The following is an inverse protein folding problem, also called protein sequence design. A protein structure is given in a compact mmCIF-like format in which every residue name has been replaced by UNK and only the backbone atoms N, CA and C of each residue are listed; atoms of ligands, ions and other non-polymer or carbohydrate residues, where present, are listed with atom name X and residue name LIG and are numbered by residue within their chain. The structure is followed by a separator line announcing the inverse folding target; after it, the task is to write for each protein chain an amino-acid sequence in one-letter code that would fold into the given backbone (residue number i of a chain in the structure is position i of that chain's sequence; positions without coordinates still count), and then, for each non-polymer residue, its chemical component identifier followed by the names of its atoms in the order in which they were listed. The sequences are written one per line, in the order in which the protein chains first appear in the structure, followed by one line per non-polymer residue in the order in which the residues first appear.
data_IF_197129537259
#
_entry.id   IF_197129537259
#
_cell.length_a   1.000
_cell.length_b   1.000
_cell.length_c   1.000
_cell.angle_alpha   90.00
_cell.angle_beta   90.00
_cell.angle_gamma   90.00
#
_symmetry.space_group_name_H-M   'P 1'
#
loop_
_entity.id
_entity.type
_entity.pdbx_description
1 polymer ?
#
# COMPACT_ATOMS: atom_id res chain seq x y z
N UNK A 1 -2.21 -4.73 2.90
CA UNK A 1 -3.75 -4.48 2.29
C UNK A 1 -4.54 -5.68 2.29
N UNK A 2 -5.70 -5.05 2.62
CA UNK A 2 -7.21 -6.17 3.19
C UNK A 2 -7.58 -5.79 1.89
N UNK A 3 -8.38 -6.98 2.03
CA UNK A 3 -9.51 -7.46 1.02
C UNK A 3 -10.80 -7.77 1.62
N UNK A 4 -12.00 -7.37 1.29
CA UNK A 4 -13.07 -7.68 1.89
C UNK A 4 -14.42 -7.86 1.03
N UNK A 5 -15.72 -8.68 1.68
CA UNK A 5 -16.36 -9.54 0.71
C UNK A 5 -15.94 -10.53 -0.39
N UNK A 6 -15.68 -11.37 0.03
CA UNK A 6 -15.31 -12.37 -1.13
C UNK A 6 -16.27 -12.93 -1.83
N UNK A 7 -17.20 -13.00 -1.85
CA UNK A 7 -18.60 -13.33 -2.66
C UNK A 7 -19.09 -12.39 -3.86
N UNK A 8 -19.05 -10.95 -3.29
CA UNK A 8 -19.48 -9.67 -3.58
C UNK A 8 -19.20 -9.91 -5.81
N UNK A 9 -19.87 -9.69 -6.40
CA UNK A 9 -19.82 -9.08 -8.06
C UNK A 9 -18.78 -8.73 -8.54
N UNK A 10 -18.83 -7.03 -7.45
CA UNK A 10 -17.83 -6.22 -7.50
C UNK A 10 -16.14 -6.51 -7.70
N UNK A 11 -15.98 -7.54 -6.45
CA UNK A 11 -14.82 -8.13 -6.13
C UNK A 11 -14.67 -9.22 -7.45
N UNK A 12 -15.39 -10.01 -8.10
CA UNK A 12 -15.30 -10.85 -8.97
C UNK A 12 -14.76 -10.21 -10.53
N UNK A 13 -15.71 -8.94 -10.50
CA UNK A 13 -15.23 -8.26 -11.47
C UNK A 13 -14.09 -7.42 -11.43
N UNK A 14 -13.76 -7.15 -10.56
CA UNK A 14 -12.41 -6.21 -10.22
C UNK A 14 -10.82 -7.54 -9.99
N UNK A 15 -11.32 -8.45 -9.27
CA UNK A 15 -10.12 -9.47 -9.52
C UNK A 15 -10.14 -9.95 -11.14
N UNK A 16 -10.85 -10.32 -11.91
CA UNK A 16 -10.55 -10.77 -13.08
C UNK A 16 -10.43 -9.41 -13.97
N UNK A 17 -10.69 -8.66 -13.86
CA UNK A 17 -9.85 -7.63 -14.58
C UNK A 17 -8.17 -7.24 -14.33
N UNK A 18 -8.12 -7.55 -12.82
CA UNK A 18 -6.78 -7.08 -12.21
C UNK A 18 -5.50 -7.87 -13.02
N UNK A 19 -6.06 -9.62 -13.28
CA UNK A 19 -5.87 -10.58 -13.68
C UNK A 19 -5.44 -10.20 -15.13
N UNK A 20 -5.48 -9.89 -15.81
CA UNK A 20 -5.56 -9.20 -17.15
C UNK A 20 -4.63 -8.04 -17.32
N UNK A 21 -4.89 -6.99 -16.58
CA UNK A 21 -3.70 -5.76 -16.35
C UNK A 21 -2.63 -6.07 -16.02
N UNK A 22 -2.33 -7.11 -14.95
CA UNK A 22 -1.20 -7.50 -14.31
C UNK A 22 0.34 -7.97 -15.96
N UNK A 23 -0.43 -8.68 -16.61
CA UNK A 23 0.82 -8.52 -18.03
C UNK A 23 0.92 -7.49 -18.30
N UNK A 24 0.34 -6.41 -18.71
CA UNK A 24 0.25 -5.21 -19.25
C UNK A 24 1.10 -4.34 -18.35
N UNK A 25 0.86 -4.03 -16.37
CA UNK A 25 1.72 -3.37 -15.92
C UNK A 25 3.01 -4.29 -16.04
N UNK A 26 3.54 -5.76 -16.10
CA UNK A 26 4.97 -5.93 -16.42
C UNK A 26 5.37 -5.74 -17.68
N UNK A 27 4.51 -5.64 -18.53
CA UNK A 27 5.46 -5.31 -20.20
C UNK A 27 5.91 -3.83 -19.93
N UNK A 28 5.00 -3.01 -19.56
CA UNK A 28 4.73 -1.85 -19.62
C UNK A 28 6.10 -1.44 -18.21
N UNK A 29 6.24 -1.99 -17.51
CA UNK A 29 7.53 -1.65 -16.53
C UNK A 29 9.25 -1.93 -17.29
N UNK A 30 9.55 -3.08 -17.58
CA UNK A 30 10.87 -3.12 -18.44
C UNK A 30 11.34 -4.18 -17.19
N UNK A 31 10.72 -4.70 -16.35
CA UNK A 31 11.23 -5.07 -15.20
C UNK A 31 11.30 -6.64 -15.38
N UNK A 32 12.03 -7.00 -14.84
CA UNK A 32 11.91 -8.87 -14.94
C UNK A 32 11.43 -9.56 -13.68
N UNK A 33 10.51 -9.96 -14.10
CA UNK A 33 9.46 -10.58 -12.77
C UNK A 33 9.38 -12.03 -13.10
N UNK A 34 9.41 -12.58 -11.80
CA UNK A 34 9.44 -14.29 -11.24
C UNK A 34 7.87 -14.58 -10.88
N UNK A 35 7.33 -15.84 -10.97
CA UNK A 35 6.98 -16.22 -9.83
C UNK A 35 7.19 -17.37 -9.03
N UNK A 36 6.83 -18.39 -8.33
CA UNK A 36 7.18 -19.20 -7.59
C UNK A 36 7.95 -19.82 -7.75
N UNK A 37 9.17 -20.03 -6.88
CA UNK A 37 10.08 -20.55 -7.26
C UNK A 37 11.18 -20.95 -6.01
N UNK A 38 11.73 -21.94 -6.23
CA UNK A 38 12.90 -22.09 -4.48
C UNK A 38 14.10 -21.69 -5.01
N UNK A 39 14.53 -22.28 -6.56
CA UNK A 39 15.68 -21.80 -7.20
C UNK A 39 15.51 -20.43 -7.87
N UNK A 40 16.51 -19.71 -7.08
CA UNK A 40 17.14 -17.86 -7.67
C UNK A 40 17.03 -18.06 -9.18
N UNK A 41 18.39 -19.04 -9.45
CA UNK A 41 18.62 -19.21 -11.16
C UNK A 41 17.69 -19.43 -12.32
N UNK A 42 16.17 -19.49 -11.71
CA UNK A 42 14.87 -19.95 -12.56
C UNK A 42 14.23 -19.05 -12.43
N UNK A 43 13.86 -18.43 -13.80
CA UNK A 43 12.82 -17.37 -13.52
C UNK A 43 12.03 -18.15 -14.20
N UNK A 44 10.55 -17.77 -13.38
CA UNK A 44 8.98 -18.35 -13.56
C UNK A 44 8.41 -17.67 -13.94
N UNK A 45 7.16 -17.51 -14.46
CA UNK A 45 5.90 -16.88 -14.87
C UNK A 45 5.56 -16.48 -13.55
N UNK A 46 4.94 -15.01 -13.57
CA UNK A 46 4.14 -14.93 -12.18
C UNK A 46 2.78 -15.70 -12.05
N UNK A 47 2.56 -16.00 -11.34
CA UNK A 47 1.32 -17.17 -11.13
C UNK A 47 0.04 -16.00 -11.08
N UNK A 48 -0.91 -16.07 -11.68
CA UNK A 48 -2.28 -15.34 -12.01
C UNK A 48 -3.21 -16.29 -12.29
N UNK A 49 -4.22 -16.80 -11.11
CA UNK A 49 -4.95 -17.49 -10.97
C UNK A 49 -6.53 -16.59 -10.51
N UNK A 50 -7.54 -17.09 -10.88
CA UNK A 50 -9.00 -16.94 -9.95
C UNK A 50 -8.79 -16.89 -7.91
N UNK A 51 -7.31 -17.73 -7.97
CA UNK A 51 -7.55 -17.83 -6.59
C UNK A 51 -6.03 -17.13 -5.61
N UNK A 52 -5.22 -16.71 -6.67
CA UNK A 52 -3.71 -16.16 -6.13
C UNK A 52 -3.24 -15.57 -7.20
N UNK A 53 -2.86 -14.75 -6.57
CA UNK A 53 -1.93 -14.07 -7.76
C UNK A 53 -0.89 -13.93 -6.60
N UNK A 54 0.75 -14.29 -7.25
CA UNK A 54 1.76 -14.31 -6.90
C UNK A 54 2.90 -13.66 -7.71
N UNK A 55 3.51 -13.00 -7.44
CA UNK A 55 4.73 -12.00 -8.37
C UNK A 55 5.84 -11.50 -7.25
N UNK A 56 6.61 -11.64 -7.79
CA UNK A 56 8.22 -11.78 -7.21
C UNK A 56 9.29 -10.67 -8.29
N UNK A 57 10.34 -10.22 -7.67
CA UNK A 57 11.60 -9.47 -8.46
C UNK A 57 12.14 -11.14 -9.26
N UNK A 58 12.89 -11.17 -10.20
CA UNK A 58 14.46 -11.90 -10.80
C UNK A 58 14.90 -12.11 -9.97
N UNK A 59 15.78 -13.44 -9.35
CA UNK A 59 17.35 -13.67 -9.35
C UNK A 59 17.23 -12.75 -8.26
N UNK A 60 18.32 -12.09 -8.42
CA UNK A 60 19.19 -11.35 -7.02
C UNK A 60 18.47 -10.23 -6.81
N UNK A 61 17.28 -10.01 -7.74
CA UNK A 61 16.13 -8.63 -7.48
C UNK A 61 15.00 -8.83 -7.19
N UNK A 62 15.13 -10.33 -6.57
CA UNK A 62 13.92 -10.98 -5.57
C UNK A 62 13.74 -10.68 -3.85
N UNK A 63 12.90 -9.93 -3.08
CA UNK A 63 13.36 -9.91 -1.51
C UNK A 63 11.55 -10.96 -1.39
N UNK A 64 10.88 -9.84 -0.78
CA UNK A 64 9.29 -10.90 -0.79
C UNK A 64 8.18 -10.73 -1.73
N UNK A 65 7.78 -11.55 -1.73
CA UNK A 65 6.95 -11.84 -3.19
C UNK A 65 5.18 -11.13 -2.42
N UNK A 66 4.97 -10.34 -3.71
CA UNK A 66 3.57 -9.74 -3.48
C UNK A 66 2.74 -11.46 -3.73
N UNK A 67 1.88 -11.66 -2.16
CA UNK A 67 0.67 -12.73 -2.63
C UNK A 67 -0.79 -11.79 -2.33
N UNK A 68 -1.74 -12.08 -3.12
CA UNK A 68 -2.72 -11.84 -3.03
C UNK A 68 -3.14 -13.50 -3.15
N UNK A 69 -3.88 -13.77 -2.13
CA UNK A 69 -4.25 -15.64 -1.97
C UNK A 69 -6.29 -15.24 -1.31
N UNK A 70 -6.84 -16.30 -2.00
CA UNK A 70 -8.48 -15.93 -1.79
C UNK A 70 -9.04 -16.56 -0.31
N UNK A 71 -7.84 -17.88 -0.02
CA UNK A 71 -7.86 -18.57 1.11
C UNK A 71 -6.98 -18.13 2.35
N UNK A 72 -6.52 -17.22 2.24
CA UNK A 72 -5.65 -17.01 3.25
C UNK A 72 -6.47 -16.60 4.82
N UNK A 73 -6.39 -16.65 5.63
CA UNK A 73 -7.44 -17.08 7.00
C UNK A 73 -7.97 -15.69 7.23
N UNK A 74 -8.50 -15.41 8.16
CA UNK A 74 -9.04 -14.14 9.16
C UNK A 74 -8.26 -13.71 10.04
N UNK A 75 -7.45 -14.34 10.37
CA UNK A 75 -6.42 -14.82 11.39
C UNK A 75 -4.96 -14.19 10.88
N UNK A 76 -4.69 -13.76 9.72
CA UNK A 76 -3.42 -12.96 8.91
C UNK A 76 -4.17 -11.49 8.51
N UNK A 77 -4.64 -10.93 9.08
CA UNK A 77 -4.96 -9.69 8.39
C UNK A 77 -3.62 -8.68 8.10
N UNK A 78 -3.37 -8.73 6.47
CA UNK A 78 -2.07 -7.89 6.10
C UNK A 78 -1.44 -8.46 5.11
N UNK A 79 -1.35 -9.09 3.97
CA UNK A 79 -0.76 -9.52 3.01
C UNK A 79 0.35 -8.18 2.78
N UNK A 80 1.54 -7.89 3.85
CA UNK A 80 2.41 -7.10 3.78
C UNK A 80 3.48 -7.82 2.84
N UNK A 81 3.95 -6.67 2.06
CA UNK A 81 5.62 -7.18 1.09
C UNK A 81 6.18 -6.13 0.84
N UNK A 82 7.50 -6.34 1.47
CA UNK A 82 8.60 -5.44 1.60
C UNK A 82 9.36 -5.71 0.05
N UNK A 83 9.51 -4.47 -0.59
CA UNK A 83 10.07 -4.61 -1.90
C UNK A 83 11.63 -4.60 -1.09
N UNK A 84 12.44 -4.00 -0.74
CA UNK A 84 13.17 -3.75 -0.19
C UNK A 84 13.80 -2.40 -1.06
N UNK A 85 12.99 -1.64 -2.23
CA UNK A 85 13.20 -0.85 -3.19
C UNK A 85 13.54 -1.21 -3.99
N UNK A 86 13.61 -2.55 -4.44
CA UNK A 86 14.32 -2.90 -5.69
C UNK A 86 13.42 -2.99 -7.02
N UNK A 87 14.10 -3.20 -8.26
CA UNK A 87 13.41 -2.80 -9.52
C UNK A 87 12.00 -3.11 -9.46
N UNK A 88 11.62 -4.11 -9.11
CA UNK A 88 10.12 -5.09 -8.94
C UNK A 88 9.11 -3.94 -8.22
N UNK A 89 9.69 -3.48 -7.38
CA UNK A 89 8.97 -2.27 -6.63
C UNK A 89 7.61 -1.79 -7.11
N UNK A 90 8.07 -1.23 -8.26
CA UNK A 90 7.22 -0.33 -9.10
C UNK A 90 5.71 -1.37 -10.10
N UNK A 91 6.32 -2.63 -9.92
CA UNK A 91 4.99 -3.67 -10.23
C UNK A 91 4.14 -3.77 -9.44
N UNK A 92 4.95 -4.16 -8.44
CA UNK A 92 3.97 -4.22 -6.70
C UNK A 92 3.07 -3.25 -6.55
N UNK A 93 3.56 -2.24 -6.22
CA UNK A 93 2.64 -0.92 -5.91
C UNK A 93 2.06 -0.18 -7.52
N UNK A 94 2.16 -0.57 -8.79
CA UNK A 94 1.29 -0.37 -9.59
C UNK A 94 0.33 -1.48 -9.78
N UNK A 95 0.38 -2.17 -9.15
CA UNK A 95 -0.80 -3.61 -9.39
C UNK A 95 -1.24 -3.33 -8.28
N UNK A 96 -0.95 -3.12 -7.00
CA UNK A 96 -1.79 -2.45 -5.56
C UNK A 96 -3.01 -1.51 -5.95
N UNK A 97 -2.01 -0.22 -6.89
CA UNK A 97 -2.76 0.81 -6.89
C UNK A 97 -4.27 0.29 -8.04
N UNK A 98 -3.64 -0.07 -9.18
CA UNK A 98 -4.49 -1.16 -9.98
C UNK A 98 -6.08 -1.63 -9.33
N UNK A 99 -5.21 -2.35 -8.21
CA UNK A 99 -6.54 -3.24 -7.77
C UNK A 99 -7.20 -2.24 -6.91
N UNK A 100 -6.75 -1.25 -5.87
CA UNK A 100 -7.98 0.19 -5.30
C UNK A 100 -8.42 0.72 -6.51
N UNK A 101 -7.73 0.84 -7.69
CA UNK A 101 -8.66 2.26 -8.57
C UNK A 101 -10.10 1.20 -8.99
N UNK A 102 -9.59 -0.44 -9.17
CA UNK A 102 -10.78 -1.65 -9.67
C UNK A 102 -12.17 -1.29 -8.94
N UNK A 103 -11.71 -1.31 -7.71
CA UNK A 103 -12.59 -1.09 -6.38
C UNK A 103 -12.24 -1.22 -4.94
N UNK A 104 -12.49 0.24 -4.91
CA UNK A 104 -11.77 0.98 -3.72
C UNK A 104 -12.52 0.36 -2.43
N UNK A 105 -13.61 -0.22 -1.97
CA UNK A 105 -14.52 -0.55 -1.14
C UNK A 105 -14.05 -2.04 -0.73
N UNK A 106 -13.20 -2.62 -1.83
CA UNK A 106 -12.38 -4.25 -1.87
C UNK A 106 -11.61 -4.12 -1.59
N UNK A 107 -10.09 -3.48 -2.24
CA UNK A 107 -9.47 -3.36 -1.78
C UNK A 107 -8.55 -2.08 -1.07
N UNK A 108 -8.40 -2.28 -0.10
CA UNK A 108 -7.52 -1.51 1.25
C UNK A 108 -6.31 -1.48 1.30
N UNK A 109 -5.82 -1.01 0.63
CA UNK A 109 -3.71 -0.69 0.35
C UNK A 109 -4.21 0.59 1.73
N UNK A 110 -2.48 -0.15 2.50
CA UNK A 110 -1.73 0.55 2.92
C UNK A 110 -0.67 0.81 2.79
N UNK A 111 0.19 2.23 3.12
CA UNK A 111 2.04 1.82 2.71
C UNK A 111 2.58 2.39 3.41
N UNK A 112 3.66 2.06 4.19
CA UNK A 112 4.90 2.76 4.98
C UNK A 112 5.26 3.87 4.33
N UNK A 113 5.20 4.16 3.24
CA UNK A 113 5.75 4.97 2.04
C UNK A 113 5.00 6.36 1.87
N UNK A 114 5.20 7.29 1.43
CA UNK A 114 4.33 8.22 0.88
C UNK A 114 3.86 8.16 -0.29
N UNK A 115 2.84 9.30 -0.49
CA UNK A 115 2.39 8.89 -2.25
C UNK A 115 3.43 9.52 -2.94
N UNK A 116 4.40 10.59 -2.42
CA UNK A 116 5.46 10.61 -3.51
C UNK A 116 6.37 9.40 -3.77
N UNK A 117 7.06 8.56 -2.83
CA UNK A 117 7.52 7.39 -3.46
C UNK A 117 6.93 6.66 -4.04
N UNK A 118 5.58 6.76 -4.05
CA UNK A 118 4.75 5.32 -5.38
C UNK A 118 4.58 6.60 -6.87
N UNK A 119 5.50 7.99 -6.98
CA UNK A 119 5.47 8.33 -7.93
C UNK A 119 5.44 7.19 -9.76
N UNK A 120 6.87 6.66 -9.22
CA UNK A 120 6.74 5.42 -10.63
C UNK A 120 6.20 4.77 -10.78
N UNK A 121 5.30 3.80 -9.56
CA UNK A 121 3.38 3.42 -9.96
C UNK A 121 2.79 4.04 -10.49
N UNK A 122 2.75 5.31 -10.15
CA UNK A 122 1.58 6.58 -10.72
C UNK A 122 2.01 6.78 -12.48
N UNK A 123 3.15 6.91 -12.40
CA UNK A 123 3.58 7.28 -14.18
C UNK A 123 3.46 6.15 -15.21
N UNK A 124 3.34 4.72 -14.41
CA UNK A 124 3.26 3.46 -14.88
C UNK A 124 2.10 3.23 -15.19
N UNK A 125 1.23 3.89 -13.86
CA UNK A 125 -0.76 3.88 -14.32
C UNK A 125 -1.03 4.39 -15.40
N UNK A 126 -0.50 5.66 -15.47
CA UNK A 126 -1.09 7.20 -15.85
C UNK A 126 -1.13 6.19 -17.77
N UNK A 127 0.37 5.54 -18.13
CA UNK A 127 0.59 5.41 -19.31
C UNK A 127 -0.44 4.43 -20.22
N UNK A 128 -0.67 3.23 -18.64
CA UNK A 128 -1.32 1.93 -19.19
C UNK A 128 -2.93 2.57 -19.63
N UNK A 129 -3.44 3.88 -18.46
CA UNK A 129 -4.98 4.50 -17.97
C UNK A 129 -4.87 5.70 -18.10
N UNK A 130 -4.38 6.49 -19.05
CA UNK A 130 -4.99 8.04 -19.50
C UNK A 130 -5.64 8.59 -18.81
N UNK A 131 -6.94 8.38 -19.26
CA UNK A 131 -7.87 8.82 -18.57
C UNK A 131 -8.49 8.18 -17.39
N UNK A 132 -7.91 7.55 -16.54
CA UNK A 132 -8.47 6.94 -15.47
C UNK A 132 -8.35 8.22 -14.36
N UNK A 133 -8.95 8.18 -13.31
CA UNK A 133 -8.98 8.83 -12.48
C UNK A 133 -7.63 8.51 -11.19
N UNK A 134 -6.96 8.50 -10.64
CA UNK A 134 -5.84 8.06 -9.59
C UNK A 134 -5.76 9.17 -7.84
N UNK A 135 -5.72 8.73 -7.09
CA UNK A 135 -6.18 8.59 -5.51
C UNK A 135 -5.13 7.98 -5.01
N UNK A 136 -4.77 8.69 -3.53
CA UNK A 136 -3.92 8.20 -3.17
C UNK A 136 -4.71 7.11 -1.90
N UNK A 137 -4.39 5.63 -1.83
CA UNK A 137 -5.85 4.55 -1.44
C UNK A 137 -5.91 4.90 0.21
N UNK A 138 -4.52 5.59 0.99
CA UNK A 138 -4.87 5.80 2.00
C UNK A 138 -4.47 7.37 2.57
N UNK A 139 -5.04 8.48 1.52
CA UNK A 139 -5.42 9.75 1.79
C UNK A 139 -6.03 10.28 3.33
N UNK A 140 -7.42 9.31 3.41
CA UNK A 140 -7.98 9.50 4.63
C UNK A 140 -7.75 9.66 5.84
N UNK A 141 -6.44 8.40 6.21
CA UNK A 141 -6.02 7.82 6.99
C UNK A 141 -4.91 8.88 7.13
N UNK A 142 -4.08 9.53 6.36
CA UNK A 142 -2.92 10.74 6.64
C UNK A 142 -3.43 11.90 7.29
N UNK A 143 -4.74 12.35 6.56
CA UNK A 143 -5.56 13.24 7.17
C UNK A 143 -6.35 13.06 8.68
N UNK A 144 -6.43 11.53 9.16
CA UNK A 144 -6.67 11.31 10.27
C UNK A 144 -5.41 11.67 11.50
N UNK A 145 -4.33 10.80 11.33
CA UNK A 145 -3.01 10.78 11.91
C UNK A 145 -2.66 12.56 11.90
N UNK A 146 -2.82 13.02 10.64
CA UNK A 146 -2.57 14.34 10.82
C UNK A 146 -3.33 15.20 12.40
N UNK A 147 -4.54 15.41 12.17
CA UNK A 147 -5.78 15.87 12.65
C UNK A 147 -5.13 15.42 14.41
N UNK A 148 -5.17 13.77 14.56
CA UNK A 148 -4.87 13.44 16.02
C UNK A 148 -3.28 14.00 16.75
N UNK A 149 -2.64 14.15 15.61
CA UNK A 149 -0.99 14.66 16.28
C UNK A 149 -1.23 16.02 16.79
N UNK A 150 -1.84 17.16 15.57
CA UNK A 150 -2.17 18.35 16.02
C UNK A 150 -3.04 18.31 17.34
N UNK A 151 -4.15 17.77 17.73
CA UNK A 151 -4.94 17.49 19.03
C UNK A 151 -4.00 17.52 20.10
N UNK A 152 -2.86 16.18 20.17
CA UNK A 152 -1.98 15.88 21.13
C UNK A 152 -0.63 17.26 21.52
N UNK A 153 -0.54 17.86 20.57
CA UNK A 153 0.43 19.00 20.40
C UNK A 153 -0.08 20.43 21.35
N UNK A 154 -1.82 20.19 21.13
CA UNK A 154 -2.53 21.73 21.26
C UNK A 154 -2.83 21.47 22.83
N UNK A 155 -2.92 20.12 23.08
CA UNK A 155 -3.00 19.34 24.65
C UNK A 155 -1.72 19.28 25.80
N UNK A 156 -0.11 18.99 24.61
CA UNK A 156 0.62 19.75 25.68
C UNK A 156 1.01 21.08 26.13
N UNK A 157 1.01 21.85 24.74
CA UNK A 157 1.10 23.34 24.85
C UNK A 157 0.51 23.73 26.48
N UNK A 158 -0.60 23.36 26.49
CA UNK A 158 -1.66 23.72 27.31
C UNK A 158 -1.36 23.51 28.75
N UNK A 159 -1.25 21.93 28.70
CA UNK A 159 -0.31 21.46 30.13
C UNK A 159 1.07 22.63 30.29
N UNK A 160 1.86 22.88 29.55
CA UNK A 160 2.76 23.50 29.90
C UNK A 160 2.64 24.94 30.18
N UNK A 161 1.55 25.47 29.82
CA UNK A 161 1.26 27.04 29.91
C UNK A 161 0.69 26.86 31.49
N UNK A 162 -0.19 25.51 31.87
CA UNK A 162 -0.89 25.63 32.94
C UNK A 162 0.25 25.68 34.40
N UNK A 163 1.24 24.98 33.48
CA UNK A 163 2.30 25.08 34.73
C UNK A 163 3.38 25.91 35.31
N UNK A 164 3.00 26.84 34.11
CA UNK A 164 4.08 27.74 34.17
C UNK A 164 3.62 29.14 34.72
N UNK A 165 2.22 28.94 34.57
CA UNK A 165 1.52 29.91 35.66
C UNK A 165 1.21 29.53 36.80
N UNK A 166 0.92 28.27 37.13
CA UNK A 166 1.20 27.76 38.31
C UNK A 166 2.49 28.35 39.15
N UNK A 167 3.92 27.99 38.71
CA UNK A 167 4.92 28.53 39.37
C UNK A 167 5.09 29.97 39.55
N UNK A 168 4.67 30.64 38.22
CA UNK A 168 4.56 32.10 38.65
C UNK A 168 3.55 32.84 40.00
N UNK A 169 2.12 32.11 39.68
CA UNK A 169 1.35 32.40 41.07
C UNK A 169 2.08 31.85 42.22
N UNK A 170 2.90 30.86 42.45
CA UNK A 170 3.54 30.54 43.48
C UNK A 170 4.82 31.33 43.74
N UNK A 171 5.33 32.14 43.19
CA UNK A 171 6.18 32.79 43.38
C UNK A 171 6.31 34.15 43.65
N UNK A 172 4.61 35.01 43.30
CA UNK A 172 4.64 36.14 43.34
C UNK A 172 3.46 36.28 44.94
N UNK A 173 2.98 34.80 45.43
CA UNK A 173 2.78 34.73 47.04
C UNK A 173 4.09 34.54 48.28
N UNK A 174 5.19 34.29 47.24
CA UNK A 174 6.23 34.02 48.81
C UNK A 174 7.53 35.87 47.90
N UNK A 175 6.43 36.37 47.69
CA UNK A 175 7.43 37.99 47.58
C UNK A 175 7.01 38.98 48.26
#
# INVERSE_FOLDING_TARGET
MGIYDWDSPERKAAWAQLIKDIPRIIDASGVEISGPTEDIDVVTYPLLTENKIYVNGARDLSYEPLILDKREDKRHPGNFCKTARLPYDVVVTCILLRAYMLAPNIFKVRSDGSWEEWRPARDLYKRLWPHAPIECPWADEEEEEEEEEEEEEEEEEEEEEEEEEEEESSMRLNA
#
